data_IF_781362503844
#
_entry.id   IF_781362503844
#
_cell.length_a   1.000
_cell.length_b   1.000
_cell.length_c   1.000
_cell.angle_alpha   90.00
_cell.angle_beta   90.00
_cell.angle_gamma   90.00
#
_symmetry.space_group_name_H-M   'P 1'
#
loop_
_entity.id
_entity.type
_entity.pdbx_description
1 polymer ?
#
# COMPACT_ATOMS: atom_id res chain seq x y z
N UNK A 1 -8.97 11.93 5.58
CA UNK A 1 -9.73 10.70 6.29
C UNK A 1 -9.01 9.74 7.23
N UNK A 2 -9.62 9.06 7.91
CA UNK A 2 -9.08 8.66 9.60
C UNK A 2 -9.05 7.29 9.35
N UNK A 3 -9.48 6.36 7.88
CA UNK A 3 -9.07 5.18 7.64
C UNK A 3 -8.80 4.89 6.06
N UNK A 4 -7.76 4.13 6.02
CA UNK A 4 -7.45 3.84 4.76
C UNK A 4 -7.65 2.23 4.46
N UNK A 5 -7.65 1.79 3.18
CA UNK A 5 -7.59 0.37 2.91
C UNK A 5 -6.37 -0.47 2.52
N UNK A 6 -6.82 -1.71 2.68
CA UNK A 6 -5.72 -2.70 2.36
C UNK A 6 -6.37 -3.42 1.27
N UNK A 7 -5.23 -3.85 0.81
CA UNK A 7 -5.73 -5.23 -0.44
C UNK A 7 -4.75 -6.49 -0.12
N UNK A 8 -5.46 -7.70 -0.34
CA UNK A 8 -4.58 -8.89 0.04
C UNK A 8 -5.19 -9.80 -1.47
N UNK A 9 -5.63 -9.43 -2.32
CA UNK A 9 -6.09 -10.04 -3.61
C UNK A 9 -5.11 -10.82 -4.55
N UNK A 10 -4.18 -10.11 -4.32
CA UNK A 10 -2.79 -10.64 -5.13
C UNK A 10 -1.66 -11.55 -4.72
N UNK A 11 -2.57 -11.86 -3.15
CA UNK A 11 -1.83 -13.07 -2.56
C UNK A 11 -1.33 -13.93 -3.07
N UNK A 12 -2.51 -14.66 -3.77
CA UNK A 12 -2.59 -15.93 -4.57
C UNK A 12 -1.15 -16.47 -5.44
N UNK A 13 -0.72 -15.36 -5.68
CA UNK A 13 0.56 -15.40 -6.76
C UNK A 13 1.75 -14.39 -5.73
N UNK A 14 1.45 -13.41 -4.79
CA UNK A 14 2.39 -12.79 -3.84
C UNK A 14 2.34 -12.62 -2.54
N UNK A 15 2.53 -14.05 -2.22
CA UNK A 15 2.19 -14.58 -0.79
C UNK A 15 2.18 -13.02 0.40
N UNK A 16 3.44 -12.26 0.09
CA UNK A 16 3.77 -11.53 1.37
C UNK A 16 3.52 -9.91 0.92
N UNK A 17 2.65 -10.25 -0.32
CA UNK A 17 2.66 -8.65 -0.82
C UNK A 17 0.81 -8.31 -0.52
N UNK A 18 0.82 -7.07 0.11
CA UNK A 18 -0.48 -6.27 0.95
C UNK A 18 -0.22 -4.85 0.18
N UNK A 19 -1.32 -4.37 -0.41
CA UNK A 19 -1.72 -2.91 -0.88
C UNK A 19 -1.93 -2.26 0.01
N UNK A 20 -1.92 -0.65 0.32
CA UNK A 20 -1.94 0.11 1.45
C UNK A 20 -2.74 1.37 0.32
N UNK A 21 -4.26 1.56 -0.06
CA UNK A 21 -4.93 2.15 -0.73
C UNK A 21 -5.06 3.39 0.49
N UNK A 22 -5.22 4.85 0.00
CA UNK A 22 -5.44 6.09 0.07
C UNK A 22 -6.02 6.80 -0.50
N UNK A 23 -7.18 8.43 -0.47
CA UNK A 23 -7.81 8.58 -0.91
C UNK A 23 -6.35 9.59 -2.17
N UNK A 24 -5.46 9.81 -2.01
CA UNK A 24 -4.20 9.78 -2.96
C UNK A 24 -3.40 8.88 -3.74
N UNK A 25 -3.71 7.72 -3.45
CA UNK A 25 -3.24 6.46 -3.89
C UNK A 25 -3.52 5.24 -4.23
N UNK A 26 -3.92 4.55 -5.35
CA UNK A 26 -4.85 3.92 -5.50
C UNK A 26 -4.37 2.77 -5.34
N UNK A 27 -4.73 1.52 -5.57
CA UNK A 27 -4.28 0.31 -5.39
C UNK A 27 -2.99 -0.02 -6.92
N UNK A 28 -1.48 -0.63 -6.60
CA UNK A 28 -0.60 -0.85 -7.71
C UNK A 28 -1.57 -1.02 -9.13
N UNK A 29 -2.49 -2.25 -9.26
CA UNK A 29 -3.18 -2.11 -10.29
C UNK A 29 -4.26 -0.94 -11.14
N UNK A 30 -3.98 0.26 -10.38
CA UNK A 30 -5.04 0.70 -10.96
C UNK A 30 -6.63 0.97 -11.23
N UNK A 31 -6.76 -0.51 -10.44
CA UNK A 31 -8.47 -0.51 -10.92
C UNK A 31 -9.20 -0.11 -9.41
N UNK A 32 -8.40 0.14 -8.22
CA UNK A 32 -9.09 0.22 -7.17
C UNK A 32 -8.61 1.53 -6.40
N UNK A 33 -9.51 1.94 -6.35
CA UNK A 33 -9.66 3.68 -5.17
C UNK A 33 -10.17 3.04 -4.22
N UNK A 34 -9.66 4.34 -3.19
CA UNK A 34 -9.99 4.79 -1.71
C UNK A 34 -12.25 3.88 -1.71
N UNK A 35 -12.82 4.55 -2.51
CA UNK A 35 -13.82 4.97 -2.71
C UNK A 35 -14.17 2.99 -2.82
N UNK A 36 -13.38 2.60 -4.05
CA UNK A 36 -13.81 1.26 -3.87
C UNK A 36 -13.18 0.36 -2.73
N UNK A 37 -12.48 0.49 -1.99
CA UNK A 37 -11.80 0.24 -1.06
C UNK A 37 -13.08 0.29 0.05
N UNK A 38 -13.61 1.24 0.23
CA UNK A 38 -14.73 1.64 1.22
C UNK A 38 -15.95 0.83 1.32
N UNK A 39 -16.33 0.75 -0.27
CA UNK A 39 -17.50 0.01 -1.08
C UNK A 39 -17.09 -1.54 -0.41
N UNK A 40 -15.72 -1.97 -1.06
CA UNK A 40 -15.69 -3.60 -0.96
C UNK A 40 -15.50 -4.06 0.21
N UNK A 41 -14.96 -3.11 1.28
CA UNK A 41 -14.78 -3.70 2.29
C UNK A 41 -16.54 -3.17 3.53
N UNK A 42 -17.29 -3.18 2.99
CA UNK A 42 -18.88 -3.03 3.67
C UNK A 42 -19.72 -4.15 2.95
N UNK A 43 -19.51 -4.63 1.38
CA UNK A 43 -20.09 -5.42 0.96
C UNK A 43 -19.49 -6.53 1.49
N UNK A 44 -18.55 -6.95 1.47
CA UNK A 44 -17.92 -8.35 2.36
C UNK A 44 -16.82 -8.28 3.03
N UNK A 45 -17.26 -7.60 4.28
CA UNK A 45 -16.38 -7.83 5.40
C UNK A 45 -15.03 -8.64 5.92
N UNK A 46 -15.50 -9.72 5.10
CA UNK A 46 -14.16 -10.93 5.55
C UNK A 46 -13.42 -11.48 4.40
N UNK A 47 -13.69 -10.20 2.86
CA UNK A 47 -13.05 -10.34 1.95
C UNK A 47 -11.45 -9.76 2.05
N UNK A 48 -10.99 -10.00 0.75
CA UNK A 48 -9.65 -9.32 0.79
C UNK A 48 -9.38 -7.95 1.00
N UNK A 49 -10.74 -7.24 0.77
CA UNK A 49 -9.92 -5.69 0.96
C UNK A 49 -10.65 -5.84 2.42
N UNK A 50 -10.13 -4.57 3.29
CA UNK A 50 -10.35 -4.81 4.65
C UNK A 50 -9.33 -3.13 4.87
N UNK A 51 -10.34 -2.52 6.28
CA UNK A 51 -10.43 -1.11 6.32
C UNK A 51 -9.02 -1.38 7.07
N UNK A 52 -7.83 0.10 7.30
CA UNK A 52 -6.63 0.27 7.98
C UNK A 52 -7.15 1.45 8.80
N UNK A 53 -7.22 1.38 10.50
CA UNK A 53 -7.21 2.31 10.97
C UNK A 53 -5.81 3.21 10.78
N UNK A 54 -5.62 4.42 10.59
CA UNK A 54 -4.29 4.89 10.30
C UNK A 54 -3.14 4.87 11.23
N UNK A 55 -3.97 5.06 12.79
CA UNK A 55 -3.61 5.32 14.04
C UNK A 55 -2.28 6.40 13.91
N UNK A 56 -1.42 6.39 14.53
CA UNK A 56 -0.05 7.31 14.90
C UNK A 56 0.50 8.01 13.49
N UNK A 57 0.47 9.05 13.59
CA UNK A 57 1.29 9.03 12.26
C UNK A 57 2.65 9.31 13.04
N UNK A 58 3.41 8.55 12.51
CA UNK A 58 5.21 8.95 12.70
C UNK A 58 6.24 9.70 12.42
N UNK A 59 5.50 9.86 10.69
CA UNK A 59 6.47 10.50 9.91
C UNK A 59 5.21 11.35 8.68
N UNK A 60 4.86 12.44 8.80
CA UNK A 60 4.12 13.06 7.84
C UNK A 60 4.91 13.49 6.75
N UNK A 61 6.12 13.68 6.62
CA UNK A 61 6.45 13.20 5.12
C UNK A 61 6.96 12.22 4.58
N UNK A 62 7.17 11.42 5.55
CA UNK A 62 7.06 9.95 4.32
C UNK A 62 6.10 9.52 4.10
N UNK A 63 4.75 10.15 5.00
CA UNK A 63 3.66 9.17 5.12
C UNK A 63 3.62 8.30 5.66
N UNK A 64 4.40 8.09 7.06
CA UNK A 64 4.55 6.41 8.02
C UNK A 64 3.68 6.85 9.03
N UNK A 65 2.83 5.68 8.96
CA UNK A 65 1.88 5.32 10.31
C UNK A 65 1.45 4.52 10.84
N UNK A 66 1.24 4.20 12.10
CA UNK A 66 1.59 3.17 13.28
C UNK A 66 0.60 1.89 12.47
N UNK A 67 -0.84 2.60 12.47
CA UNK A 67 -1.71 1.76 12.25
C UNK A 67 -1.48 0.73 10.45
N UNK A 68 -0.93 1.71 9.36
CA UNK A 68 -0.21 0.44 8.27
C UNK A 68 0.98 -0.06 8.69
N UNK A 69 2.01 0.34 9.57
CA UNK A 69 2.91 -0.55 9.66
C UNK A 69 2.44 -2.17 10.59
N UNK A 70 1.29 -1.83 11.30
CA UNK A 70 0.90 -3.24 12.01
C UNK A 70 0.07 -4.11 10.98
N UNK A 71 -0.95 -3.05 10.25
CA UNK A 71 -1.76 -3.99 9.09
C UNK A 71 -0.59 -4.65 8.24
N UNK A 72 0.83 -4.05 7.94
CA UNK A 72 1.54 -4.39 7.02
C UNK A 72 2.13 -5.83 7.38
N UNK A 73 2.54 -5.71 8.94
CA UNK A 73 3.02 -6.70 9.51
C UNK A 73 2.57 -8.38 9.32
N UNK A 74 1.44 -7.84 9.97
CA UNK A 74 0.17 -8.99 10.03
C UNK A 74 -0.30 -9.80 8.49
N UNK A 75 -0.28 -9.02 7.72
CA UNK A 75 -0.90 -8.65 6.42
C UNK A 75 0.41 -9.41 5.54
N UNK A 76 1.69 -9.25 5.67
CA UNK A 76 2.44 -9.80 4.78
C UNK A 76 3.67 -10.83 5.60
N UNK A 77 2.66 -11.93 6.81
CA UNK A 77 3.09 -13.07 7.26
C UNK A 77 4.81 -12.31 8.08
N UNK A 78 4.98 -10.80 8.56
CA UNK A 78 5.90 -10.62 9.24
C UNK A 78 7.22 -9.86 8.02
N UNK A 79 7.25 -9.87 6.63
CA UNK A 79 7.77 -9.97 5.84
C UNK A 79 8.15 -8.29 5.89
N UNK A 80 7.06 -7.34 5.59
CA UNK A 80 6.97 -5.55 5.73
C UNK A 80 6.07 -5.06 6.88
N UNK A 81 7.59 -5.18 7.42
CA UNK A 81 7.24 -4.79 8.76
C UNK A 81 7.23 -2.72 9.09
N UNK A 82 7.36 -2.38 7.78
CA UNK A 82 7.48 -0.73 7.89
C UNK A 82 6.55 -0.16 6.15
N UNK A 83 6.18 0.79 5.75
CA UNK A 83 5.93 1.60 4.60
C UNK A 83 5.86 3.02 4.69
N UNK A 84 6.50 3.40 3.91
CA UNK A 84 6.10 4.86 3.38
C UNK A 84 5.93 4.95 2.40
N UNK A 85 4.41 5.93 2.27
CA UNK A 85 3.64 6.03 1.77
C UNK A 85 3.84 6.91 0.61
N UNK A 86 4.55 7.87 0.86
CA UNK A 86 5.41 9.05 -0.24
C UNK A 86 7.17 9.23 -0.40
N UNK A 87 7.08 7.51 -0.07
CA UNK A 87 8.84 8.03 -0.46
C UNK A 87 9.41 6.40 -1.26
N UNK A 88 9.84 6.49 -2.20
CA UNK A 88 10.66 5.41 -3.17
C UNK A 88 11.57 4.97 -2.09
N UNK A 89 12.37 5.63 -1.69
CA UNK A 89 13.47 5.06 -0.91
C UNK A 89 13.12 4.42 0.66
N UNK A 90 13.98 3.63 1.11
CA UNK A 90 14.09 2.91 2.79
C UNK A 90 13.19 1.75 2.62
N UNK A 91 11.72 2.17 2.93
CA UNK A 91 10.63 1.44 2.89
C UNK A 91 9.55 1.75 1.94
N UNK A 92 9.25 1.41 0.68
CA UNK A 92 8.60 1.83 -0.23
C UNK A 92 7.64 0.45 -0.13
N UNK A 93 6.37 0.84 -0.76
CA UNK A 93 5.52 0.16 -0.92
C UNK A 93 6.13 -1.16 -1.84
N UNK A 94 5.35 -2.55 -1.35
CA UNK A 94 5.54 -3.44 -2.02
C UNK A 94 4.87 -3.81 -3.52
N UNK A 95 5.41 -4.61 -4.45
CA UNK A 95 4.77 -5.08 -5.38
C UNK A 95 4.39 -6.11 -5.57
N UNK A 96 2.94 -6.92 -6.23
CA UNK A 96 2.71 -7.86 -6.55
C UNK A 96 3.21 -8.09 -8.01
N UNK A 97 2.34 -7.82 -9.17
CA UNK A 97 2.55 -8.26 -10.59
C UNK A 97 1.77 -7.22 -11.72
N UNK A 98 0.68 -6.81 -11.13
CA UNK A 98 -0.45 -5.80 -12.00
C UNK A 98 -0.03 -4.80 -12.23
N UNK A 99 1.33 -4.28 -11.83
CA UNK A 99 1.26 -2.89 -11.70
C UNK A 99 1.37 -2.13 -13.07
N UNK A 100 1.03 -1.19 -13.06
CA UNK A 100 0.42 -0.68 -14.49
C UNK A 100 1.80 0.48 -15.06
N UNK A 101 2.72 0.52 -14.11
CA UNK A 101 4.15 0.90 -14.09
C UNK A 101 5.23 1.27 -13.12
N UNK A 102 6.06 1.42 -13.40
CA UNK A 102 7.51 0.93 -12.80
C UNK A 102 8.60 2.24 -12.40
N UNK A 103 8.22 2.99 -11.37
CA UNK A 103 9.44 3.68 -11.15
C UNK A 103 10.70 3.11 -10.49
N UNK A 104 11.72 3.54 -11.26
CA UNK A 104 12.79 3.54 -10.86
C UNK A 104 14.37 4.71 -10.76
N UNK A 105 14.94 4.71 -9.89
CA UNK A 105 15.62 5.27 -9.55
C UNK A 105 16.97 5.57 -10.50
N UNK A 106 17.27 6.68 -10.92
CA UNK A 106 18.77 6.59 -12.18
C UNK A 106 19.57 7.99 -11.16
N UNK A 107 20.90 7.65 -10.56
CA UNK A 107 21.42 8.45 -9.99
C UNK A 107 22.46 9.07 -10.86
N UNK A 108 22.45 8.71 -12.25
CA UNK A 108 23.25 10.17 -12.92
C UNK A 108 22.62 11.26 -13.12
N UNK A 109 21.30 11.42 -12.84
CA UNK A 109 20.87 12.37 -13.11
C UNK A 109 20.09 12.39 -11.76
N UNK A 110 20.26 12.43 -10.35
CA UNK A 110 19.53 12.21 -9.32
C UNK A 110 17.81 12.35 -9.43
N UNK A 111 16.96 11.21 -10.21
CA UNK A 111 16.01 11.44 -11.13
C UNK A 111 15.53 10.12 -10.91
N UNK A 112 13.94 9.86 -11.29
CA UNK A 112 13.00 9.10 -11.45
C UNK A 112 12.67 8.38 -12.56
N UNK A 113 12.80 7.56 -13.69
CA UNK A 113 12.56 6.76 -14.84
C UNK A 113 11.31 6.15 -14.42
N UNK A 114 10.18 6.46 -15.39
CA UNK A 114 8.90 5.83 -15.49
C UNK A 114 8.67 5.04 -16.47
N UNK A 115 8.12 3.15 -16.76
CA UNK A 115 8.09 2.60 -17.87
C UNK A 115 6.99 1.84 -17.31
#
# INVERSE_FOLDING_TARGET
VDVFYGCALCQSFAPSHVCVITPQRYANCGAISWFDGRAAARIDPKGPIFPIEKGECLDPVRGEFAGINESAKKRSLGEVSRVYLYSAFTCPHTSCGCFEGIAFYIPEVEGFGIV
#
